data_IF_339406518106
#
_entry.id   IF_339406518106
#
_cell.length_a   1.000
_cell.length_b   1.000
_cell.length_c   1.000
_cell.angle_alpha   90.00
_cell.angle_beta   90.00
_cell.angle_gamma   90.00
#
_symmetry.space_group_name_H-M   'P 1'
#
loop_
_entity.id
_entity.type
_entity.pdbx_description
1 polymer ?
#
# COMPACT_ATOMS: atom_id res chain seq x y z
N UNK A 1 26.57 5.49 5.64
CA UNK A 1 25.56 5.00 4.79
C UNK A 1 25.13 4.21 6.35
N UNK A 2 25.81 3.12 6.58
CA UNK A 2 25.58 2.77 7.71
C UNK A 2 24.40 3.32 9.02
N UNK A 3 25.65 4.50 9.57
CA UNK A 3 24.87 5.21 10.43
C UNK A 3 23.65 5.93 10.31
N UNK A 4 23.80 6.28 9.04
CA UNK A 4 22.11 6.47 8.61
C UNK A 4 20.44 5.39 8.70
N UNK A 5 21.30 4.01 8.04
CA UNK A 5 20.48 2.94 7.93
C UNK A 5 19.93 2.98 9.51
N UNK A 6 21.41 2.48 10.55
CA UNK A 6 20.82 2.62 11.96
C UNK A 6 20.26 3.63 12.95
N UNK A 7 20.47 4.58 12.54
CA UNK A 7 19.65 5.83 12.91
C UNK A 7 17.77 5.84 12.60
N UNK A 8 17.72 5.23 11.24
CA UNK A 8 16.37 5.08 10.81
C UNK A 8 15.81 4.27 11.24
N UNK A 9 16.53 2.71 11.58
CA UNK A 9 15.89 1.60 12.25
C UNK A 9 15.64 2.15 13.97
N UNK A 10 16.34 2.63 14.67
CA UNK A 10 16.29 2.91 15.42
C UNK A 10 14.61 4.15 15.47
N UNK A 11 14.85 5.20 14.69
CA UNK A 11 13.68 5.91 14.87
C UNK A 11 12.40 5.12 14.37
N UNK A 12 12.54 4.24 13.92
CA UNK A 12 11.35 3.52 13.29
C UNK A 12 10.76 2.30 14.79
N UNK A 13 11.15 1.98 15.43
CA UNK A 13 11.52 0.86 16.17
C UNK A 13 9.92 1.61 17.08
N UNK A 14 10.74 2.93 17.99
CA UNK A 14 9.59 3.63 18.82
C UNK A 14 7.92 3.51 17.86
N UNK A 15 8.15 3.59 16.94
CA UNK A 15 6.63 3.76 15.53
C UNK A 15 5.90 2.52 15.99
N UNK A 16 6.68 1.19 15.57
CA UNK A 16 6.66 0.12 15.82
C UNK A 16 5.83 -0.37 17.05
N UNK A 17 6.82 -0.37 18.62
CA UNK A 17 6.15 -0.33 19.49
C UNK A 17 4.77 0.05 19.82
N UNK A 18 4.79 1.89 19.67
CA UNK A 18 3.07 2.44 19.93
C UNK A 18 2.31 2.06 19.44
N UNK A 19 2.73 1.68 17.14
CA UNK A 19 1.58 0.89 16.61
C UNK A 19 1.17 -0.39 17.54
N UNK A 20 1.75 -1.08 18.00
CA UNK A 20 1.71 -2.51 18.77
C UNK A 20 0.71 -2.13 20.06
N UNK A 21 1.18 -1.09 20.37
CA UNK A 21 0.70 -1.34 21.89
C UNK A 21 -0.67 -0.82 22.08
N UNK A 22 -1.00 0.23 21.38
CA UNK A 22 -2.50 1.09 20.93
C UNK A 22 -3.01 0.32 19.87
N UNK A 23 -2.67 -0.51 18.96
CA UNK A 23 -3.43 -1.98 18.34
C UNK A 23 -3.86 -2.72 19.29
N UNK A 24 -3.12 -3.15 20.00
CA UNK A 24 -3.08 -4.15 21.57
C UNK A 24 -4.45 -3.70 22.50
N UNK A 25 -4.06 -2.71 22.88
CA UNK A 25 -5.15 -2.13 23.87
C UNK A 25 -6.71 -1.67 22.79
N UNK A 26 -6.62 -1.47 21.82
CA UNK A 26 -8.18 -0.69 21.20
C UNK A 26 -8.90 -2.04 20.98
N UNK A 27 -8.10 -3.30 20.79
CA UNK A 27 -9.02 -4.53 20.88
C UNK A 27 -9.56 -5.03 21.84
N UNK A 28 -8.67 -4.92 22.92
CA UNK A 28 -8.90 -5.41 24.25
C UNK A 28 -10.37 -3.93 25.01
N UNK A 29 -10.55 -3.15 24.96
CA UNK A 29 -11.51 -1.97 25.26
C UNK A 29 -12.29 -1.51 23.87
N UNK A 30 -12.55 -2.40 22.97
CA UNK A 30 -13.51 -2.35 22.00
C UNK A 30 -14.38 -3.44 22.77
N UNK A 31 -15.66 -3.11 22.65
CA UNK A 31 -16.81 -3.64 23.07
C UNK A 31 -16.88 -4.85 22.49
N UNK A 32 -16.97 -6.16 23.09
CA UNK A 32 -17.14 -7.59 22.87
C UNK A 32 -15.52 -8.11 22.44
N UNK A 33 -16.01 -8.95 22.74
CA UNK A 33 -14.94 -9.98 22.47
C UNK A 33 -14.84 -11.34 20.92
N UNK A 34 -13.43 -12.13 20.66
CA UNK A 34 -13.38 -12.96 19.39
C UNK A 34 -14.42 -13.78 20.27
N UNK A 35 -15.12 -14.26 21.57
CA UNK A 35 -15.76 -15.43 21.72
C UNK A 35 -17.50 -15.05 22.00
N UNK A 36 -18.00 -13.76 21.01
CA UNK A 36 -18.85 -13.34 21.48
C UNK A 36 -19.86 -13.57 19.56
N UNK A 37 -20.15 -14.42 19.88
CA UNK A 37 -20.80 -14.46 18.20
C UNK A 37 -22.07 -14.84 18.55
N UNK A 38 -22.93 -14.70 17.78
CA UNK A 38 -24.45 -14.87 17.49
C UNK A 38 -25.12 -16.33 17.94
N UNK A 39 -24.58 -16.68 18.79
CA UNK A 39 -24.61 -18.17 19.80
C UNK A 39 -24.12 -17.95 20.72
N UNK A 40 -24.72 -17.80 22.26
CA UNK A 40 -24.06 -17.67 23.40
C UNK A 40 -23.26 -19.30 23.66
N UNK A 41 -21.73 -19.37 23.74
CA UNK A 41 -21.42 -20.64 24.06
C UNK A 41 -21.95 -20.79 25.53
N UNK A 42 -21.60 -22.07 25.90
CA UNK A 42 -21.94 -22.97 27.10
C UNK A 42 -20.91 -21.91 28.26
N UNK A 43 -21.08 -21.83 29.33
CA UNK A 43 -19.80 -21.29 30.34
C UNK A 43 -18.58 -21.76 30.72
N UNK A 44 -18.61 -22.84 30.41
CA UNK A 44 -17.45 -23.82 30.70
C UNK A 44 -16.43 -23.71 29.45
N UNK A 45 -17.12 -23.91 28.41
CA UNK A 45 -16.54 -24.10 26.91
C UNK A 45 -15.98 -22.33 26.79
N UNK A 46 -16.76 -21.80 27.17
CA UNK A 46 -15.92 -20.23 27.63
C UNK A 46 -14.55 -20.01 28.51
N UNK A 47 -14.50 -20.55 28.96
CA UNK A 47 -13.92 -20.61 30.12
C UNK A 47 -12.66 -21.23 30.04
N UNK A 48 -12.93 -22.34 29.43
CA UNK A 48 -11.77 -23.07 28.80
C UNK A 48 -10.82 -22.62 27.42
N UNK A 49 -11.81 -22.13 26.73
CA UNK A 49 -10.95 -21.20 25.43
C UNK A 49 -10.68 -19.59 25.92
N UNK A 50 -10.81 -19.37 27.40
CA UNK A 50 -10.23 -18.04 27.89
C UNK A 50 -8.82 -18.22 28.44
N UNK A 51 -8.70 -19.88 29.27
CA UNK A 51 -7.25 -20.13 29.76
C UNK A 51 -6.61 -20.58 28.54
N UNK A 52 -7.00 -21.29 27.85
CA UNK A 52 -6.40 -21.81 26.38
C UNK A 52 -5.56 -20.39 25.44
N UNK A 53 -6.34 -19.31 25.18
CA UNK A 53 -5.88 -18.26 24.59
C UNK A 53 -5.07 -17.30 25.89
N UNK A 54 -4.92 -17.82 27.23
CA UNK A 54 -4.31 -16.62 27.97
C UNK A 54 -5.03 -15.60 28.58
N UNK A 55 -6.39 -15.48 28.40
CA UNK A 55 -7.60 -14.63 28.02
C UNK A 55 -7.81 -14.27 29.54
N UNK A 56 -7.93 -15.37 30.34
CA UNK A 56 -7.90 -15.26 31.86
C UNK A 56 -7.15 -14.30 32.63
N UNK A 57 -5.83 -14.13 32.09
CA UNK A 57 -4.44 -13.36 32.72
C UNK A 57 -4.89 -11.77 32.70
N UNK A 58 -4.11 -11.07 34.00
CA UNK A 58 -4.05 -9.39 33.78
C UNK A 58 -3.76 -9.05 32.44
N UNK A 59 -4.30 -8.10 31.65
CA UNK A 59 -4.21 -7.64 30.14
C UNK A 59 -2.49 -7.12 30.14
N UNK A 60 -2.04 -6.49 31.13
CA UNK A 60 -0.41 -6.39 31.13
C UNK A 60 0.30 -8.00 30.90
N UNK A 61 -0.07 -8.81 31.64
CA UNK A 61 0.84 -10.28 31.22
C UNK A 61 0.17 -10.59 30.38
N UNK A 62 -0.72 -10.26 29.58
CA UNK A 62 -1.01 -10.67 27.49
C UNK A 62 -0.83 -9.68 27.04
N UNK A 63 0.14 -8.58 27.02
CA UNK A 63 0.28 -7.55 26.61
C UNK A 63 2.03 -7.68 26.85
N UNK A 64 3.07 -8.32 27.44
CA UNK A 64 4.10 -9.01 27.68
C UNK A 64 4.30 -9.97 27.09
N UNK A 65 3.10 -11.33 27.21
CA UNK A 65 3.80 -12.55 26.17
C UNK A 65 3.30 -12.28 24.91
N UNK A 66 2.50 -11.19 24.33
CA UNK A 66 2.38 -11.13 23.33
C UNK A 66 3.36 -10.50 22.30
N UNK A 67 4.50 -9.53 22.76
CA UNK A 67 5.64 -8.77 22.74
C UNK A 67 6.51 -9.52 22.61
N UNK A 68 6.65 -10.30 23.20
CA UNK A 68 7.57 -11.45 23.84
C UNK A 68 7.77 -12.47 22.28
N UNK A 69 6.03 -12.99 21.98
CA UNK A 69 6.32 -14.01 21.10
C UNK A 69 6.61 -13.39 19.65
N UNK A 70 5.99 -11.98 19.61
CA UNK A 70 6.19 -11.53 18.63
C UNK A 70 7.51 -11.63 17.91
N UNK A 71 8.40 -11.05 19.42
CA UNK A 71 9.84 -10.70 18.87
C UNK A 71 10.87 -12.19 18.30
N UNK A 72 10.20 -13.33 18.94
CA UNK A 72 10.19 -15.13 18.48
C UNK A 72 9.62 -15.00 17.21
N UNK A 73 9.18 -13.99 16.21
CA UNK A 73 8.34 -14.51 15.27
C UNK A 73 7.12 -15.12 14.85
N UNK A 74 6.55 -15.32 16.43
CA UNK A 74 5.00 -16.25 16.67
C UNK A 74 3.96 -15.01 16.42
N UNK A 75 3.32 -14.90 16.20
CA UNK A 75 2.05 -13.97 15.99
C UNK A 75 0.96 -14.56 17.05
N UNK A 76 1.03 -15.84 17.28
CA UNK A 76 0.05 -16.67 17.50
C UNK A 76 -0.95 -17.66 16.91
N UNK A 77 -1.89 -18.12 17.53
CA UNK A 77 -2.98 -18.56 16.41
C UNK A 77 -4.31 -17.45 16.36
N UNK A 78 -5.12 -17.99 15.13
CA UNK A 78 -6.09 -17.14 15.31
C UNK A 78 -7.27 -17.31 15.95
N UNK A 79 -8.00 -16.70 16.74
CA UNK A 79 -9.05 -17.14 17.58
C UNK A 79 -10.01 -17.53 17.17
N UNK A 80 -10.91 -17.38 15.53
CA UNK A 80 -11.54 -17.37 14.74
C UNK A 80 -11.36 -18.61 13.84
N UNK A 81 -10.54 -18.71 13.29
CA UNK A 81 -10.05 -20.05 12.45
C UNK A 81 -9.38 -20.33 12.97
N UNK A 82 -9.70 -21.80 13.32
CA UNK A 82 -9.09 -22.77 14.45
C UNK A 82 -8.51 -23.73 13.45
N UNK A 83 -7.02 -23.75 13.76
CA UNK A 83 -6.00 -25.21 13.33
C UNK A 83 -5.55 -23.50 12.86
N UNK A 84 -5.53 -22.25 12.13
CA UNK A 84 -4.65 -21.59 11.67
C UNK A 84 -3.29 -20.80 12.27
N UNK A 85 -2.30 -20.72 12.31
CA UNK A 85 -1.24 -19.85 12.94
C UNK A 85 -1.70 -18.44 11.71
N UNK A 86 -1.55 -16.86 12.79
CA UNK A 86 -1.23 -16.05 11.90
C UNK A 86 0.04 -15.86 11.12
N UNK A 87 0.85 -16.34 11.22
CA UNK A 87 2.47 -16.62 10.42
C UNK A 87 2.40 -17.18 8.90
N UNK A 88 0.79 -18.19 8.92
CA UNK A 88 0.98 -18.95 8.11
C UNK A 88 0.06 -18.31 7.29
N UNK A 89 -1.30 -18.00 7.52
CA UNK A 89 -2.03 -16.93 6.84
C UNK A 89 -1.54 -15.66 6.27
N UNK A 90 -0.89 -14.75 6.96
CA UNK A 90 0.15 -13.89 6.29
C UNK A 90 1.19 -14.65 5.28
N UNK A 91 1.61 -15.37 5.42
CA UNK A 91 2.69 -16.49 4.57
C UNK A 91 2.12 -16.47 2.99
N UNK A 92 0.84 -16.72 3.30
CA UNK A 92 -0.05 -17.08 2.16
C UNK A 92 -0.53 -15.99 1.41
N UNK A 93 -0.51 -15.19 2.08
CA UNK A 93 -1.45 -13.50 1.52
C UNK A 93 -0.16 -13.10 0.77
N UNK A 94 0.89 -12.86 1.87
CA UNK A 94 1.79 -12.03 0.81
C UNK A 94 2.28 -12.18 -0.58
N UNK A 95 2.31 -13.11 -1.04
CA UNK A 95 2.57 -12.86 -2.71
C UNK A 95 1.87 -12.28 -3.00
N UNK A 96 0.58 -12.48 -2.97
CA UNK A 96 -0.62 -11.52 -3.52
C UNK A 96 -0.75 -10.30 -3.42
N UNK A 97 -0.49 -9.53 -1.70
CA UNK A 97 -0.72 -8.47 -1.94
C UNK A 97 0.55 -7.81 -2.72
N UNK A 98 2.20 -8.86 -2.52
CA UNK A 98 3.15 -7.98 -3.02
C UNK A 98 3.05 -7.99 -4.71
N UNK A 99 2.69 -9.13 -5.13
CA UNK A 99 1.87 -8.98 -6.67
C UNK A 99 0.99 -7.66 -7.08
N UNK A 100 0.20 -7.38 -6.28
CA UNK A 100 -0.67 -6.65 -6.53
C UNK A 100 -0.24 -5.39 -6.37
N UNK A 101 0.43 -4.84 -5.67
CA UNK A 101 1.06 -3.52 -4.98
C UNK A 101 1.99 -3.67 -6.49
N UNK A 102 3.09 -4.42 -6.69
CA UNK A 102 3.97 -3.70 -7.52
C UNK A 102 3.94 -3.90 -8.99
N UNK A 103 2.22 -4.41 -9.08
CA UNK A 103 2.22 -4.12 -10.66
C UNK A 103 1.42 -3.09 -10.90
N UNK A 104 0.47 -3.13 -9.86
CA UNK A 104 -0.16 -1.35 -9.61
C UNK A 104 1.06 -0.32 -9.29
N UNK A 105 1.98 -0.14 -8.77
CA UNK A 105 2.89 0.45 -8.72
C UNK A 105 3.45 0.27 -10.13
N UNK A 106 4.02 -0.29 -10.92
CA UNK A 106 4.86 -0.09 -12.12
C UNK A 106 3.94 0.69 -13.13
N UNK A 107 2.50 -0.16 -13.16
CA UNK A 107 1.78 0.41 -14.10
C UNK A 107 1.59 2.05 -13.95
N UNK A 108 0.91 2.21 -12.66
CA UNK A 108 1.03 3.53 -11.97
C UNK A 108 2.04 4.90 -12.30
N UNK A 109 3.31 4.42 -12.72
CA UNK A 109 4.37 4.99 -12.78
C UNK A 109 4.43 5.26 -14.17
N UNK A 110 4.22 3.99 -14.69
CA UNK A 110 4.64 4.27 -16.42
C UNK A 110 3.27 4.86 -16.89
N UNK A 111 2.35 5.04 -16.65
CA UNK A 111 1.04 5.67 -17.24
C UNK A 111 1.49 7.53 -16.60
N UNK A 112 1.33 7.39 -15.16
CA UNK A 112 1.75 8.86 -14.62
C UNK A 112 2.49 9.36 -15.45
N UNK A 113 3.90 8.61 -15.70
CA UNK A 113 5.01 9.63 -16.31
C UNK A 113 4.59 9.99 -18.07
N UNK A 114 4.31 9.23 -18.42
CA UNK A 114 4.13 8.99 -19.66
C UNK A 114 2.75 10.01 -20.06
N UNK A 115 1.87 9.91 -19.25
CA UNK A 115 0.49 11.33 -19.06
C UNK A 115 1.21 12.54 -18.78
N UNK A 116 2.07 12.31 -17.71
CA UNK A 116 2.16 14.01 -17.56
C UNK A 116 3.75 14.75 -18.67
N UNK A 117 4.17 13.56 -19.69
CA UNK A 117 4.80 14.41 -20.74
C UNK A 117 4.07 14.66 -21.75
N UNK A 118 2.67 14.26 -21.54
CA UNK A 118 2.68 14.22 -22.88
C UNK A 118 1.23 15.67 -22.55
N UNK A 119 0.72 15.61 -20.95
CA UNK A 119 -0.21 17.13 -20.94
C UNK A 119 1.37 17.95 -21.16
N UNK A 120 2.48 18.19 -20.38
CA UNK A 120 3.33 19.03 -20.26
C UNK A 120 3.70 19.79 -21.76
N UNK A 121 3.97 18.89 -22.70
CA UNK A 121 4.06 19.14 -24.29
C UNK A 121 2.82 19.98 -24.67
N UNK A 122 1.49 19.13 -23.87
CA UNK A 122 0.67 19.79 -24.58
C UNK A 122 -0.38 20.97 -23.80
N UNK A 123 0.37 21.78 -22.75
CA UNK A 123 0.28 22.73 -22.11
C UNK A 123 -0.86 23.72 -22.53
N UNK A 124 -2.09 23.49 -21.72
CA UNK A 124 -3.62 24.27 -22.19
C UNK A 124 -4.34 24.23 -23.23
N UNK A 125 -3.82 22.51 -23.91
CA UNK A 125 -4.77 21.51 -24.70
C UNK A 125 -5.19 21.01 -24.70
N UNK A 126 -6.28 19.99 -25.24
CA UNK A 126 -6.95 18.57 -24.85
C UNK A 126 -6.12 17.69 -24.08
N UNK A 127 -5.54 17.43 -24.34
CA UNK A 127 -4.45 15.91 -23.74
C UNK A 127 -4.51 16.73 -22.05
N UNK A 128 -4.33 18.06 -22.10
CA UNK A 128 -3.82 18.59 -20.57
C UNK A 128 -5.18 18.94 -19.94
N UNK A 129 -6.16 18.98 -20.22
CA UNK A 129 -7.34 19.07 -19.91
C UNK A 129 -8.09 17.98 -19.37
N UNK A 130 -7.98 16.61 -20.34
CA UNK A 130 -8.10 15.40 -19.86
C UNK A 130 -7.23 14.81 -18.98
N UNK A 131 -5.95 14.82 -19.10
CA UNK A 131 -5.18 14.77 -18.05
C UNK A 131 -5.31 15.43 -16.35
N UNK A 132 -6.16 16.23 -16.33
CA UNK A 132 -6.68 17.28 -15.13
C UNK A 132 -7.86 16.84 -14.99
N UNK A 133 -8.91 15.86 -15.63
CA UNK A 133 -9.80 15.23 -15.08
C UNK A 133 -9.71 13.78 -15.31
N UNK A 134 -8.90 13.79 -14.97
CA UNK A 134 -8.40 12.31 -15.09
C UNK A 134 -8.15 12.03 -13.66
N UNK A 135 -7.28 13.29 -13.13
CA UNK A 135 -6.99 13.40 -12.05
C UNK A 135 -7.55 13.73 -10.81
N UNK A 136 -8.61 14.45 -11.58
CA UNK A 136 -9.61 14.71 -10.01
C UNK A 136 -10.41 13.72 -9.99
N UNK A 137 -10.89 12.66 -10.79
CA UNK A 137 -11.59 11.48 -10.81
C UNK A 137 -10.66 10.75 -9.75
N UNK A 138 -9.42 10.54 -9.97
CA UNK A 138 -8.75 9.19 -9.36
C UNK A 138 -8.66 9.92 -7.93
N UNK A 139 -8.64 11.44 -7.44
CA UNK A 139 -8.82 12.00 -5.78
C UNK A 139 -9.61 12.13 -5.51
N UNK A 140 -11.20 12.07 -6.23
CA UNK A 140 -12.49 12.61 -5.42
C UNK A 140 -13.05 11.56 -5.41
N UNK A 141 -12.94 10.00 -6.09
CA UNK A 141 -13.77 9.07 -6.13
C UNK A 141 -12.87 7.86 -5.20
N UNK A 142 -13.31 7.67 -3.76
CA UNK A 142 -12.76 6.56 -2.84
C UNK A 142 -12.29 5.53 -3.98
N UNK A 143 -11.30 4.71 -3.25
CA UNK A 143 -10.83 3.21 -3.68
C UNK A 143 -11.78 2.10 -4.23
N UNK A 144 -12.96 2.09 -2.76
CA UNK A 144 -14.03 1.55 -2.52
C UNK A 144 -14.90 1.51 -3.60
N UNK A 145 -15.10 2.13 -3.87
CA UNK A 145 -16.48 2.86 -4.70
C UNK A 145 -16.11 3.00 -6.08
N UNK A 146 -14.63 3.13 -6.50
CA UNK A 146 -14.14 2.88 -7.77
C UNK A 146 -13.99 1.50 -8.24
N UNK A 147 -13.90 0.57 -6.79
CA UNK A 147 -13.71 -0.71 -7.19
C UNK A 147 -15.11 -1.39 -7.70
N UNK A 148 -16.29 -0.97 -6.97
CA UNK A 148 -17.46 -1.48 -6.85
C UNK A 148 -18.48 -0.80 -8.38
N UNK A 149 -17.66 0.26 -8.53
CA UNK A 149 -17.88 0.55 -10.11
C UNK A 149 -17.44 -0.12 -10.83
N UNK A 150 -16.15 -0.69 -10.75
CA UNK A 150 -15.83 -1.27 -11.86
C UNK A 150 -16.17 -2.36 -12.18
N UNK A 151 -16.44 -3.20 -10.98
CA UNK A 151 -16.97 -4.48 -10.83
C UNK A 151 -18.26 -4.53 -11.39
N UNK A 152 -19.32 -3.54 -11.50
CA UNK A 152 -20.26 -3.69 -12.09
C UNK A 152 -20.58 -3.46 -13.13
N UNK A 153 -19.83 -2.46 -13.65
CA UNK A 153 -19.47 -2.03 -15.16
C UNK A 153 -19.19 -2.97 -15.68
N UNK A 154 -17.65 -3.32 -15.71
CA UNK A 154 -16.77 -4.37 -16.69
C UNK A 154 -17.32 -5.90 -16.56
N UNK A 155 -17.75 -6.23 -14.95
CA UNK A 155 -17.96 -7.53 -14.37
C UNK A 155 -19.19 -8.22 -14.45
N UNK A 156 -19.88 -7.46 -14.31
CA UNK A 156 -21.83 -7.67 -14.19
C UNK A 156 -22.41 -7.12 -15.17
N UNK A 157 -22.09 -5.98 -16.02
CA UNK A 157 -23.24 -5.58 -17.13
C UNK A 157 -22.39 -6.13 -18.52
N UNK A 158 -20.84 -5.76 -18.16
CA UNK A 158 -20.32 -5.73 -19.85
C UNK A 158 -19.74 -7.29 -19.84
N UNK A 159 -19.44 -7.90 -18.93
CA UNK A 159 -18.74 -9.21 -18.51
C UNK A 159 -17.73 -9.49 -19.21
N UNK A 160 -16.90 -8.04 -19.57
CA UNK A 160 -15.22 -8.43 -20.61
C UNK A 160 -14.27 -8.89 -19.12
N UNK A 161 -14.43 -8.52 -17.59
CA UNK A 161 -13.46 -8.91 -16.99
C UNK A 161 -14.30 -9.44 -15.95
N UNK A 162 -13.34 -10.15 -14.87
CA UNK A 162 -14.41 -11.13 -13.69
C UNK A 162 -14.65 -9.91 -12.48
N UNK A 163 -15.60 -10.33 -11.97
CA UNK A 163 -15.86 -8.99 -11.20
C UNK A 163 -15.20 -9.23 -9.77
N UNK A 164 -14.69 -10.55 -9.25
CA UNK A 164 -13.85 -10.87 -8.33
C UNK A 164 -13.11 -12.28 -8.27
N UNK A 165 -12.73 -12.96 -6.87
CA UNK A 165 -12.13 -13.92 -7.05
C UNK A 165 -10.79 -14.38 -7.35
N UNK A 166 -10.09 -15.23 -6.76
CA UNK A 166 -8.89 -16.15 -7.94
C UNK A 166 -8.66 -17.44 -8.30
N UNK A 167 -9.17 -17.50 -9.43
CA UNK A 167 -8.98 -18.67 -10.07
C UNK A 167 -7.55 -19.63 -10.64
N UNK A 168 -7.12 -19.45 -10.24
CA UNK A 168 -5.51 -20.04 -10.15
C UNK A 168 -5.06 -19.46 -11.40
N UNK A 169 -4.68 -18.20 -11.35
CA UNK A 169 -3.76 -17.13 -11.53
C UNK A 169 -3.89 -16.63 -12.81
N UNK A 170 -5.50 -15.99 -13.28
CA UNK A 170 -5.84 -15.70 -14.51
C UNK A 170 -5.46 -13.83 -14.46
N UNK A 171 -4.38 -13.65 -15.14
CA UNK A 171 -4.32 -12.05 -15.18
C UNK A 171 -5.60 -11.00 -15.29
N UNK A 172 -6.62 -11.77 -16.35
CA UNK A 172 -8.02 -10.66 -16.08
C UNK A 172 -7.99 -10.47 -14.68
N UNK A 173 -8.24 -11.19 -13.50
CA UNK A 173 -8.27 -11.17 -12.28
C UNK A 173 -7.46 -10.10 -11.98
N UNK A 174 -6.89 -9.65 -12.27
CA UNK A 174 -5.93 -8.07 -11.81
C UNK A 174 -6.41 -6.94 -12.21
N UNK A 175 -6.65 -6.94 -13.68
CA UNK A 175 -7.02 -5.95 -14.13
C UNK A 175 -7.73 -4.50 -13.95
N UNK A 176 -8.69 -4.99 -13.05
CA UNK A 176 -9.44 -4.16 -12.52
C UNK A 176 -9.18 -3.63 -11.18
N UNK A 177 -8.46 -4.77 -10.44
CA UNK A 177 -7.78 -4.30 -8.69
C UNK A 177 -6.49 -3.64 -9.02
N UNK A 178 -6.23 -3.61 -10.15
CA UNK A 178 -4.55 -2.67 -10.58
C UNK A 178 -5.10 -1.80 -11.47
N UNK A 179 -6.22 -1.62 -12.11
CA UNK A 179 -6.86 -0.31 -12.13
C UNK A 179 -7.27 0.74 -11.34
N UNK A 180 -8.16 -0.05 -10.22
CA UNK A 180 -8.16 1.05 -9.32
C UNK A 180 -7.02 1.15 -8.22
N UNK A 181 -6.15 0.67 -8.02
CA UNK A 181 -5.08 0.84 -7.53
C UNK A 181 -3.78 1.96 -7.93
N UNK A 182 -3.73 1.54 -9.12
CA UNK A 182 -2.78 2.51 -10.35
C UNK A 182 -3.20 3.95 -10.62
N UNK A 183 -4.81 4.13 -10.51
CA UNK A 183 -5.30 5.18 -11.34
C UNK A 183 -5.09 6.35 -10.57
N UNK A 184 -5.16 6.73 -8.92
CA UNK A 184 -4.93 7.83 -8.13
C UNK A 184 -3.62 7.97 -7.97
N UNK A 185 -2.64 6.62 -8.26
CA UNK A 185 -0.86 6.81 -8.05
C UNK A 185 -0.51 7.57 -9.25
N UNK A 186 -1.13 6.81 -10.46
CA UNK A 186 -0.99 7.46 -11.77
C UNK A 186 -1.13 8.98 -11.99
N UNK A 187 -2.49 9.47 -11.69
CA UNK A 187 -3.01 10.58 -11.27
C UNK A 187 -1.88 11.60 -10.58
N UNK A 188 -1.39 11.45 -9.44
CA UNK A 188 -0.39 12.12 -8.83
C UNK A 188 0.80 12.08 -9.43
N UNK A 189 1.71 11.16 -9.87
CA UNK A 189 2.63 10.75 -10.74
C UNK A 189 2.52 11.89 -11.94
N UNK A 190 1.62 12.03 -12.97
CA UNK A 190 1.61 12.47 -13.94
C UNK A 190 1.16 14.48 -13.59
N UNK A 191 0.40 14.84 -12.49
CA UNK A 191 0.84 16.06 -11.88
C UNK A 191 2.01 16.37 -11.88
N UNK A 192 2.76 15.75 -11.12
CA UNK A 192 4.29 16.20 -10.85
C UNK A 192 4.87 15.63 -11.49
N UNK A 193 5.16 15.28 -12.80
CA UNK A 193 5.97 14.84 -13.73
C UNK A 193 5.26 16.30 -15.37
N UNK A 194 4.20 16.47 -15.26
CA UNK A 194 3.28 17.66 -15.96
C UNK A 194 4.08 19.24 -15.12
N UNK A 195 4.01 19.51 -13.65
CA UNK A 195 4.53 20.56 -13.12
C UNK A 195 6.29 20.60 -13.64
N UNK A 196 7.10 19.27 -13.30
CA UNK A 196 8.45 19.67 -13.35
C UNK A 196 8.68 19.23 -15.04
N UNK A 197 8.08 18.70 -16.03
CA UNK A 197 8.52 19.22 -17.35
C UNK A 197 8.56 20.41 -18.01
N UNK A 198 7.11 21.00 -17.21
CA UNK A 198 6.38 22.48 -17.61
C UNK A 198 7.97 23.27 -17.86
N UNK A 199 8.54 23.54 -16.03
CA UNK A 199 9.47 23.79 -15.64
C UNK A 199 10.88 23.63 -16.29
N UNK A 200 11.24 22.64 -16.58
CA UNK A 200 12.42 22.19 -16.85
C UNK A 200 12.59 22.59 -18.48
N UNK A 201 11.36 22.57 -19.19
CA UNK A 201 10.99 23.00 -20.96
C UNK A 201 11.13 24.56 -20.85
N UNK A 202 10.91 25.66 -19.90
CA UNK A 202 11.11 27.23 -19.61
C UNK A 202 12.48 27.49 -19.27
N UNK A 203 13.83 26.35 -18.97
CA UNK A 203 14.68 26.39 -18.36
C UNK A 203 15.77 27.34 -19.16
N UNK A 204 16.98 27.99 -19.10
CA UNK A 204 17.81 28.69 -19.60
C UNK A 204 18.73 27.42 -20.78
N UNK A 205 19.19 26.32 -19.96
CA UNK A 205 20.11 25.28 -20.37
C UNK A 205 18.95 24.74 -21.97
N UNK A 206 17.53 24.71 -21.87
CA UNK A 206 16.91 23.76 -22.42
C UNK A 206 16.79 25.27 -23.59
N UNK A 207 16.55 26.43 -23.60
CA UNK A 207 16.97 27.19 -24.29
C UNK A 207 18.01 27.23 -24.89
N UNK A 208 19.10 27.11 -24.60
CA UNK A 208 20.69 26.98 -24.84
C UNK A 208 20.58 25.90 -25.89
N UNK A 209 20.22 24.90 -25.37
CA UNK A 209 19.83 23.53 -26.83
C UNK A 209 19.34 23.35 -28.12
N UNK A 210 18.35 24.50 -27.87
CA UNK A 210 17.90 24.85 -28.83
C UNK A 210 18.51 25.58 -29.77
N UNK A 211 18.46 26.78 -29.03
CA UNK A 211 19.66 27.47 -30.22
C UNK A 211 20.72 27.06 -30.81
N UNK A 212 21.70 25.68 -30.08
CA UNK A 212 22.30 24.94 -31.31
C UNK A 212 22.31 24.02 -32.11
N UNK A 213 20.01 24.12 -32.43
CA UNK A 213 19.82 23.59 -33.09
C UNK A 213 19.87 21.85 -32.72
N UNK A 214 19.20 21.40 -31.47
CA UNK A 214 19.40 20.10 -30.81
C UNK A 214 17.13 20.22 -31.50
N UNK A 215 17.26 19.01 -31.74
CA UNK A 215 15.54 18.74 -32.20
C UNK A 215 14.75 18.34 -30.90
N UNK A 216 13.66 18.70 -31.42
CA UNK A 216 12.52 18.13 -30.30
C UNK A 216 12.55 16.89 -29.47
N UNK A 217 12.72 15.60 -30.16
CA UNK A 217 12.58 14.64 -29.85
C UNK A 217 14.06 14.45 -28.86
N UNK A 218 15.20 15.13 -29.32
CA UNK A 218 16.21 15.21 -28.23
C UNK A 218 16.60 15.64 -27.35
N UNK A 219 15.95 17.07 -27.45
CA UNK A 219 15.97 17.66 -26.05
C UNK A 219 14.85 17.04 -24.96
N UNK A 220 13.75 16.88 -25.76
CA UNK A 220 12.26 16.19 -24.56
C UNK A 220 13.07 15.25 -24.19
N UNK A 221 13.89 14.30 -24.74
CA UNK A 221 13.92 12.39 -23.78
C UNK A 221 15.35 12.72 -23.29
N UNK A 222 16.60 13.59 -23.78
CA UNK A 222 17.86 13.67 -23.29
C UNK A 222 18.20 15.13 -22.42
N UNK A 223 17.46 16.06 -22.56
CA UNK A 223 17.75 17.38 -21.94
C UNK A 223 16.37 17.39 -20.97
N UNK A 224 15.35 17.15 -21.22
CA UNK A 224 14.50 17.30 -19.89
C UNK A 224 13.45 16.51 -19.05
N UNK A 225 13.88 15.19 -20.05
CA UNK A 225 13.09 14.32 -19.01
C UNK A 225 14.01 13.94 -17.40
N UNK A 226 15.00 13.99 -18.10
CA UNK A 226 16.17 13.60 -16.59
C UNK A 226 15.81 14.54 -15.77
N UNK A 227 16.22 16.06 -15.72
CA UNK A 227 15.75 16.83 -14.78
C UNK A 227 14.47 16.52 -13.97
N UNK A 228 13.27 16.19 -14.96
CA UNK A 228 11.71 16.44 -14.80
C UNK A 228 11.51 15.54 -13.82
N UNK A 229 12.30 14.38 -14.30
CA UNK A 229 11.91 13.02 -13.25
C UNK A 229 12.32 12.98 -11.47
N UNK A 230 13.32 14.09 -11.04
CA UNK A 230 13.66 13.82 -9.89
C UNK A 230 12.75 14.41 -8.89
N UNK A 231 11.42 14.48 -9.33
CA UNK A 231 10.87 14.84 -7.94
C UNK A 231 9.69 13.15 -7.96
N UNK A 232 9.44 13.31 -9.02
CA UNK A 232 8.70 11.98 -9.24
C UNK A 232 9.50 10.64 -8.25
N UNK A 233 11.05 10.55 -8.71
CA UNK A 233 11.24 9.75 -8.03
C UNK A 233 11.42 9.71 -7.11
N UNK A 234 11.79 11.34 -6.68
CA UNK A 234 11.61 11.04 -4.72
C UNK A 234 9.79 10.94 -4.09
N UNK A 235 8.88 11.09 -4.92
CA UNK A 235 7.61 10.71 -4.83
C UNK A 235 7.36 8.98 -4.78
N UNK A 236 7.99 8.50 -5.39
CA UNK A 236 7.98 6.56 -5.97
C UNK A 236 8.18 6.29 -4.62
N UNK A 237 9.13 6.64 -3.52
CA UNK A 237 9.01 6.12 -2.44
C UNK A 237 8.19 5.59 -1.66
N UNK A 238 8.43 6.92 -0.80
CA UNK A 238 6.88 6.81 -0.02
C UNK A 238 5.29 6.16 -1.14
N UNK A 239 5.14 6.21 -2.16
CA UNK A 239 4.19 5.97 -2.98
C UNK A 239 4.19 4.48 -3.04
N UNK A 240 5.17 3.67 -3.09
CA UNK A 240 4.91 2.14 -3.16
C UNK A 240 4.76 1.87 -1.56
N UNK A 241 5.10 2.52 -0.58
CA UNK A 241 4.60 2.20 0.54
C UNK A 241 3.16 2.18 0.56
N UNK A 242 2.77 3.33 0.47
CA UNK A 242 1.35 3.70 0.48
C UNK A 242 0.31 2.78 -0.54
N UNK A 243 0.98 2.26 -1.86
CA UNK A 243 0.06 1.61 -2.36
C UNK A 243 -0.06 0.31 -1.70
N UNK A 244 1.09 -0.14 -1.11
CA UNK A 244 0.91 -1.33 -0.76
C UNK A 244 0.31 -2.14 0.65
N UNK A 245 0.34 -0.63 1.08
CA UNK A 245 -0.96 -0.27 2.20
C UNK A 245 -1.96 -0.53 1.87
N UNK A 246 -2.44 0.66 0.78
CA UNK A 246 -3.47 1.22 0.03
C UNK A 246 -4.51 -0.34 -0.57
N UNK A 247 -3.65 -1.46 -0.61
CA UNK A 247 -4.31 -2.57 -1.56
C UNK A 247 -4.77 -3.46 -0.33
N UNK A 248 -5.38 -2.90 0.37
CA UNK A 248 -6.32 -3.93 1.74
C UNK A 248 -7.52 -3.98 1.61
N UNK A 249 -8.40 -2.44 1.22
CA UNK A 249 -9.67 -2.64 0.86
C UNK A 249 -9.63 -2.81 -1.03
N UNK A 250 -8.56 -2.70 -1.88
CA UNK A 250 -9.13 -3.22 -3.35
C UNK A 250 -9.06 -4.87 -2.85
N UNK A 251 -8.22 -5.40 -2.17
CA UNK A 251 -7.87 -7.28 -2.15
C UNK A 251 -9.36 -7.55 -1.58
N UNK A 252 -9.64 -6.71 -0.36
CA UNK A 252 -10.69 -7.50 -0.12
C UNK A 252 -12.54 -7.18 -1.01
N UNK A 253 -12.46 -5.95 -1.67
CA UNK A 253 -13.95 -5.57 -2.49
C UNK A 253 -13.45 -7.07 -3.90
N UNK A 254 -12.22 -7.14 -4.29
CA UNK A 254 -12.17 -8.42 -5.34
C UNK A 254 -12.08 -9.33 -4.67
N UNK A 255 -11.99 -9.44 -3.42
CA UNK A 255 -11.71 -11.02 -3.61
C UNK A 255 -10.75 -12.11 -3.50
N UNK A 256 -9.43 -11.16 -3.85
CA UNK A 256 -8.22 -11.67 -3.53
C UNK A 256 -7.64 -12.09 -2.84
N UNK A 257 -7.02 -13.53 -2.55
CA UNK A 257 -6.21 -13.95 -1.08
C UNK A 257 -5.17 -13.29 -0.58
N UNK A 258 -4.79 -11.83 0.04
CA UNK A 258 -4.44 -11.18 -0.12
C UNK A 258 -4.47 -10.97 1.50
N UNK A 259 -3.33 -10.33 2.17
CA UNK A 259 -3.48 -9.79 3.72
C UNK A 259 -4.11 -8.91 4.20
N UNK A 260 -4.75 -8.47 3.12
CA UNK A 260 -5.40 -7.45 3.22
C UNK A 260 -7.02 -7.70 3.42
N UNK A 261 -7.47 -9.06 3.00
CA UNK A 261 -8.84 -10.15 2.78
C UNK A 261 -8.38 -10.11 4.22
N UNK A 262 -7.69 -10.75 4.89
CA UNK A 262 -7.59 -11.30 6.45
C UNK A 262 -7.64 -9.98 7.16
N UNK A 263 -6.59 -9.12 7.38
CA UNK A 263 -7.42 -8.30 8.01
C UNK A 263 -8.52 -7.35 8.35
N UNK A 264 -9.22 -7.57 7.16
CA UNK A 264 -10.44 -6.94 7.04
C UNK A 264 -11.39 -8.06 7.62
N UNK A 265 -11.57 -9.04 7.38
CA UNK A 265 -12.23 -10.73 7.67
C UNK A 265 -12.21 -10.64 9.43
N UNK A 266 -10.44 -10.75 10.21
CA UNK A 266 -10.36 -10.54 11.28
C UNK A 266 -11.01 -9.71 12.31
N UNK A 267 -10.82 -8.25 11.80
CA UNK A 267 -11.37 -7.27 12.44
C UNK A 267 -13.12 -7.22 12.28
N UNK A 268 -13.41 -7.95 11.45
CA UNK A 268 -15.02 -7.65 11.40
C UNK A 268 -15.48 -9.03 12.21
N UNK A 269 -14.70 -9.88 12.58
CA UNK A 269 -14.67 -11.19 13.40
C UNK A 269 -14.46 -11.20 14.49
N UNK A 270 -14.07 -9.95 14.99
CA UNK A 270 -13.04 -9.35 16.07
C UNK A 270 -11.83 -11.06 16.53
N UNK A 271 -11.31 -11.38 15.36
CA UNK A 271 -10.42 -12.42 15.71
C UNK A 271 -8.56 -11.35 16.02
N UNK A 272 -9.06 -11.64 17.93
CA UNK A 272 -7.72 -10.44 18.57
C UNK A 272 -6.24 -11.22 17.17
N UNK A 273 -6.22 -12.07 17.50
CA UNK A 273 -4.76 -12.84 16.83
C UNK A 273 -4.33 -12.38 15.49
N UNK A 274 -5.55 -12.16 14.67
CA UNK A 274 -5.29 -12.24 13.34
C UNK A 274 -5.33 -10.59 12.89
N UNK A 275 -5.91 -10.08 14.10
CA UNK A 275 -6.04 -8.46 13.24
C UNK A 275 -4.51 -7.66 14.35
N UNK A 276 -4.15 -8.44 15.15
CA UNK A 276 -2.96 -8.18 15.76
C UNK A 276 -1.60 -8.35 15.21
N UNK A 277 -1.62 -10.00 14.38
CA UNK A 277 -0.60 -10.17 13.92
C UNK A 277 -0.19 -9.23 12.29
N UNK A 278 -1.88 -9.37 11.63
CA UNK A 278 -1.76 -8.56 10.22
C UNK A 278 -1.39 -7.08 10.51
N UNK A 279 -1.40 -6.55 11.53
CA UNK A 279 -1.13 -4.56 11.72
C UNK A 279 0.30 -4.98 12.06
N UNK A 280 1.00 -5.56 12.88
CA UNK A 280 2.08 -5.70 13.16
C UNK A 280 3.13 -5.47 12.05
N UNK A 281 2.59 -7.14 11.31
CA UNK A 281 2.79 -7.28 9.67
C UNK A 281 3.26 -6.12 9.02
N UNK A 282 2.03 -5.24 8.52
CA UNK A 282 2.12 -4.19 8.08
C UNK A 282 2.40 -3.00 8.55
N UNK A 283 3.02 -2.71 9.63
CA UNK A 283 3.81 -1.95 10.51
C UNK A 283 5.22 -2.01 9.58
N UNK A 284 5.54 -3.12 10.00
CA UNK A 284 7.08 -3.98 9.31
C UNK A 284 7.62 -3.79 8.25
N UNK A 285 6.04 -3.87 7.32
CA UNK A 285 6.55 -3.87 5.91
C UNK A 285 6.60 -2.27 5.48
N UNK A 286 5.63 -1.31 6.06
CA UNK A 286 5.78 -0.24 5.56
C UNK A 286 7.35 0.57 6.09
N UNK A 287 8.24 0.34 7.54
CA UNK A 287 8.95 0.64 7.90
C UNK A 287 9.92 0.40 7.23
N UNK A 288 10.03 -1.26 6.61
CA UNK A 288 10.89 -2.39 5.67
C UNK A 288 11.11 -0.86 4.52
N UNK A 289 9.98 -0.88 3.89
CA UNK A 289 9.68 -0.10 2.65
C UNK A 289 9.92 0.95 3.22
N UNK A 290 9.56 1.82 4.17
CA UNK A 290 10.33 3.33 3.85
C UNK A 290 11.91 3.14 4.18
N UNK A 291 12.25 2.60 4.65
CA UNK A 291 13.95 2.03 4.91
C UNK A 291 15.11 1.99 3.39
N UNK A 292 14.34 0.64 2.57
CA UNK A 292 14.62 0.67 1.53
C UNK A 292 14.86 1.85 0.56
N UNK A 293 13.33 3.00 0.34
CA UNK A 293 13.09 4.06 -0.32
C UNK A 293 14.22 5.12 0.21
N UNK A 294 14.40 5.25 1.49
CA UNK A 294 15.52 5.96 2.51
C UNK A 294 16.70 5.97 1.84
N UNK A 295 17.09 4.81 1.46
CA UNK A 295 18.55 4.01 1.18
C UNK A 295 18.46 4.40 -0.05
N UNK A 296 17.78 3.87 -0.78
CA UNK A 296 17.69 4.55 -2.58
C UNK A 296 17.69 6.10 -2.47
N UNK A 297 17.14 6.76 -1.83
CA UNK A 297 17.13 8.20 -2.17
C UNK A 297 18.68 8.78 -1.27
N UNK A 298 19.24 8.19 -0.25
CA UNK A 298 20.32 8.15 -0.30
C UNK A 298 21.50 8.11 -1.07
N UNK A 299 21.44 7.15 -1.71
CA UNK A 299 22.21 6.71 -3.17
C UNK A 299 22.35 7.78 -3.96
N UNK A 300 21.18 8.20 -4.31
CA UNK A 300 20.95 9.02 -6.04
C UNK A 300 21.67 10.56 -5.29
N UNK A 301 20.67 10.45 -4.10
CA UNK A 301 21.56 12.10 -3.64
C UNK A 301 22.80 11.86 -2.42
N UNK A 302 23.44 12.13 -2.26
CA UNK A 302 24.67 12.16 -1.58
C UNK A 302 24.83 13.28 -0.52
N UNK A 303 23.46 14.56 -0.53
CA UNK A 303 23.46 15.66 0.22
C UNK A 303 22.62 15.49 1.46
N UNK A 304 22.01 14.39 1.24
CA UNK A 304 20.85 13.83 2.11
C UNK A 304 21.76 13.05 3.39
N UNK A 305 22.84 12.53 3.18
CA UNK A 305 23.59 11.62 3.94
C UNK A 305 23.67 12.32 5.24
N UNK A 306 23.82 13.43 5.20
CA UNK A 306 24.84 14.60 6.43
C UNK A 306 23.47 15.17 7.36
N UNK A 307 22.52 14.97 6.79
CA UNK A 307 20.93 15.56 7.91
C UNK A 307 20.48 13.98 8.85
#
# INVERSE_FOLDING_TARGET
MFNYATRRVLSALPIAIIAVTVCFFILRLAPGGPFDGERALPPLVLQNLRAHYNLDQPIWIQYFNYVWRMIQGDFGPSMVMEGFEVSELLAIGLPFTLMLGMTAFIVATIIGVIAGIIAAVNQNKWPDYVLVLAVMLGVIVPNFLMGALLQLLFGVYLRWLPAGGWSGGNWLQLVLPVTVLAWPHAARISRLMRGSMIETLGSNFIRTAMSKGIGERLMLTRHALKPALIPVVSYLGPGLSYLLTGSLVVESIFGLPGIGKYFIQAALNRDYGLVLGTTVFYVMLILVLNLLVDLVYAWLDPRVRFR
#
